data_IF_729277480915
#
_entry.id   IF_729277480915
#
_cell.length_a   1.000
_cell.length_b   1.000
_cell.length_c   1.000
_cell.angle_alpha   90.00
_cell.angle_beta   90.00
_cell.angle_gamma   90.00
#
_symmetry.space_group_name_H-M   'P 1'
#
loop_
_entity.id
_entity.type
_entity.pdbx_description
1 polymer ?
#
# COMPACT_ATOMS: atom_id res chain seq x y z
N UNK A 1 9.60 29.93 -9.78
CA UNK A 1 9.98 28.66 -9.63
C UNK A 1 8.80 27.56 -7.92
N UNK A 2 8.19 27.10 -8.73
CA UNK A 2 7.53 26.82 -7.17
C UNK A 2 8.84 25.38 -6.84
N UNK A 3 9.12 25.45 -5.53
CA UNK A 3 10.05 25.23 -4.34
C UNK A 3 9.20 24.02 -4.25
N UNK A 4 9.38 22.86 -4.97
CA UNK A 4 8.80 21.57 -4.17
C UNK A 4 9.20 21.16 -2.71
N UNK A 5 8.47 21.38 -1.67
CA UNK A 5 8.73 20.68 -0.61
C UNK A 5 9.38 19.11 -0.87
N UNK A 6 10.49 19.50 0.27
CA UNK A 6 10.98 18.50 0.06
C UNK A 6 10.12 17.47 0.90
N UNK A 7 9.27 18.00 1.75
CA UNK A 7 7.78 16.45 2.38
C UNK A 7 7.12 15.87 1.50
N UNK A 8 7.22 16.52 0.22
CA UNK A 8 5.89 15.67 -0.52
C UNK A 8 6.78 14.55 -1.53
N UNK A 9 8.07 15.03 -1.74
CA UNK A 9 8.87 13.95 -2.05
C UNK A 9 9.24 12.69 -0.89
N UNK A 10 8.92 12.94 0.02
CA UNK A 10 9.13 11.71 0.93
C UNK A 10 7.99 11.51 2.25
N UNK A 11 6.94 11.31 1.90
CA UNK A 11 5.75 11.82 2.87
C UNK A 11 5.78 11.04 4.07
N UNK A 12 5.62 11.06 4.98
CA UNK A 12 4.68 10.18 6.13
C UNK A 12 3.52 9.46 6.00
N UNK A 13 2.97 10.22 5.33
CA UNK A 13 1.21 8.99 5.17
C UNK A 13 1.67 9.47 3.24
N UNK A 14 1.97 8.14 2.61
CA UNK A 14 1.74 8.02 1.08
C UNK A 14 0.52 7.38 0.70
N UNK A 15 0.43 7.82 -0.40
CA UNK A 15 -0.45 6.75 -1.62
C UNK A 15 0.02 5.73 -2.04
N UNK A 16 -0.58 4.41 -2.29
CA UNK A 16 -0.28 2.97 -2.60
C UNK A 16 -1.00 2.48 -3.53
N UNK A 17 -0.97 3.23 -4.70
CA UNK A 17 -2.42 2.59 -5.82
C UNK A 17 -2.02 0.97 -6.45
N UNK A 18 -2.40 0.19 -6.00
CA UNK A 18 -2.04 -1.32 -6.69
C UNK A 18 -2.60 -0.87 -8.81
N UNK A 19 -0.98 -0.94 -9.12
CA UNK A 19 -1.57 -0.95 -10.94
C UNK A 19 -2.56 -1.89 -11.54
N UNK A 20 -3.47 -1.60 -12.20
CA UNK A 20 -4.73 -2.28 -12.67
C UNK A 20 -4.50 -3.90 -13.13
N UNK A 21 -2.89 -3.97 -13.62
CA UNK A 21 -2.54 -4.95 -14.20
C UNK A 21 -2.27 -6.37 -13.16
N UNK A 22 -1.91 -5.86 -12.29
CA UNK A 22 -1.63 -6.17 -10.24
C UNK A 22 -2.87 -6.32 -9.34
N UNK A 23 -4.02 -5.70 -9.92
CA UNK A 23 -5.51 -6.22 -8.84
C UNK A 23 -5.29 -7.50 -9.12
N UNK A 24 -5.97 -8.28 -7.78
CA UNK A 24 -6.02 -9.58 -7.17
C UNK A 24 -4.57 -9.91 -7.00
N UNK A 25 -3.67 -9.62 -7.44
CA UNK A 25 -2.10 -10.34 -6.93
C UNK A 25 -2.13 -9.49 -5.24
N UNK A 26 -2.19 -10.33 -4.25
CA UNK A 26 -2.26 -9.81 -3.03
C UNK A 26 -2.01 -11.08 -2.33
N UNK A 27 -1.44 -11.21 -0.53
CA UNK A 27 -1.05 -12.21 -0.33
C UNK A 27 -1.92 -13.23 0.80
N UNK A 28 -3.53 -12.48 0.19
CA UNK A 28 -4.32 -13.23 1.13
C UNK A 28 -5.20 -14.24 0.28
N UNK A 29 -4.53 -13.58 -1.51
CA UNK A 29 -4.87 -15.14 -2.87
C UNK A 29 -3.79 -15.90 -2.62
N UNK A 30 -2.58 -15.78 -2.05
CA UNK A 30 -1.36 -16.33 -2.41
C UNK A 30 -1.09 -17.30 -0.85
N UNK A 31 -1.70 -17.29 -0.29
CA UNK A 31 -1.51 -18.08 1.15
C UNK A 31 -2.96 -18.66 1.60
N UNK A 32 -2.99 -20.17 2.09
CA UNK A 32 -3.60 -20.21 3.09
C UNK A 32 -4.13 -18.93 3.75
N UNK A 33 -5.55 -19.37 3.85
CA UNK A 33 -6.46 -18.11 4.98
C UNK A 33 -5.97 -18.55 6.52
N UNK A 34 -5.62 -19.30 6.94
CA UNK A 34 -5.28 -19.27 8.52
C UNK A 34 -3.56 -19.06 8.02
N UNK A 35 -3.08 -19.14 7.86
CA UNK A 35 -1.54 -18.27 7.42
C UNK A 35 -1.34 -16.67 7.44
N UNK A 36 -2.22 -16.46 6.21
CA UNK A 36 -3.06 -15.06 6.39
C UNK A 36 -3.42 -14.52 7.80
N UNK A 37 -4.52 -14.93 8.72
CA UNK A 37 -4.84 -14.88 9.97
C UNK A 37 -4.05 -14.40 10.75
N UNK A 38 -2.70 -15.59 10.97
CA UNK A 38 -2.10 -15.48 11.89
C UNK A 38 -0.96 -14.46 11.34
N UNK A 39 -0.63 -14.61 10.62
CA UNK A 39 0.21 -13.11 9.77
C UNK A 39 -0.65 -11.63 9.71
N UNK A 40 -1.67 -11.26 9.71
CA UNK A 40 -1.87 -9.99 10.06
C UNK A 40 -1.91 -9.84 11.63
N UNK A 41 -2.17 -10.97 12.35
CA UNK A 41 -2.94 -10.71 13.67
C UNK A 41 -1.02 -10.45 14.44
N UNK A 42 -0.46 -10.98 13.65
CA UNK A 42 1.25 -10.91 14.38
C UNK A 42 1.58 -9.27 14.58
N UNK A 43 1.41 -9.12 12.79
CA UNK A 43 1.83 -7.53 12.17
C UNK A 43 1.02 -6.57 13.15
N UNK A 44 -0.71 -6.48 13.62
CA UNK A 44 -1.25 -6.13 15.01
C UNK A 44 -0.94 -5.89 16.32
N UNK A 45 -0.67 -7.17 16.98
CA UNK A 45 0.17 -7.35 17.97
C UNK A 45 1.48 -6.55 18.15
N UNK A 46 2.15 -7.00 17.26
CA UNK A 46 3.74 -6.64 16.92
C UNK A 46 3.87 -4.74 17.23
N UNK A 47 2.56 -3.76 16.44
CA UNK A 47 2.03 -2.58 16.19
C UNK A 47 1.36 -2.15 17.96
N UNK A 48 1.13 -3.07 18.64
CA UNK A 48 0.16 -2.60 19.90
C UNK A 48 -0.75 -2.20 19.45
N UNK A 49 -1.93 -2.61 18.14
CA UNK A 49 -2.81 -2.09 17.77
C UNK A 49 -2.67 -0.30 18.06
N UNK A 50 -2.01 -0.28 16.98
CA UNK A 50 -1.69 1.59 16.45
C UNK A 50 -1.07 1.42 15.69
N UNK A 51 -1.75 2.46 14.71
CA UNK A 51 -1.56 2.92 13.74
C UNK A 51 0.22 2.92 13.39
N UNK A 52 1.41 2.50 12.55
CA UNK A 52 2.34 2.74 12.59
C UNK A 52 2.54 4.21 12.17
N UNK A 53 1.93 4.55 10.94
CA UNK A 53 1.87 5.95 10.52
C UNK A 53 1.63 6.98 11.53
N UNK A 54 0.36 6.64 11.72
CA UNK A 54 0.00 8.17 12.18
C UNK A 54 -0.27 8.10 14.15
N UNK A 55 0.02 6.27 15.03
CA UNK A 55 -0.65 6.19 16.08
C UNK A 55 -2.05 6.21 16.40
N UNK A 56 -2.74 6.65 15.24
CA UNK A 56 -4.63 6.17 15.57
C UNK A 56 -4.50 4.83 15.45
N UNK A 57 -6.17 5.14 15.84
CA UNK A 57 -6.83 3.64 16.11
C UNK A 57 -8.24 3.93 15.24
N UNK A 58 -9.00 2.86 14.73
CA UNK A 58 -10.36 3.09 14.25
C UNK A 58 -11.05 2.78 15.24
N UNK A 59 -12.53 2.80 14.87
CA UNK A 59 -13.79 3.14 16.24
C UNK A 59 -14.36 1.44 16.36
N UNK A 60 -14.29 0.73 14.85
CA UNK A 60 -14.34 -0.64 14.56
C UNK A 60 -13.36 -1.44 15.06
N UNK A 61 -12.56 -1.20 14.68
CA UNK A 61 -11.03 -2.26 14.48
C UNK A 61 -10.08 -1.29 14.38
N UNK A 62 -9.50 -1.16 15.58
CA UNK A 62 -8.02 -0.35 15.32
C UNK A 62 -7.02 -0.45 14.71
N UNK A 63 -6.66 -1.61 13.95
CA UNK A 63 -5.97 -1.58 12.73
C UNK A 63 -6.33 -2.36 11.43
N UNK A 64 -6.03 -2.69 10.43
CA UNK A 64 -5.96 -3.09 8.82
C UNK A 64 -4.92 -3.39 8.46
N UNK A 65 -4.43 -4.34 8.49
CA UNK A 65 -3.15 -4.92 7.76
C UNK A 65 -3.20 -4.74 6.07
N UNK A 66 -2.17 -3.58 5.80
CA UNK A 66 -1.63 -3.13 4.62
C UNK A 66 -0.34 -3.72 3.95
N UNK A 67 -0.38 -3.79 2.72
CA UNK A 67 0.60 -4.95 2.28
C UNK A 67 1.07 -3.89 1.39
N UNK A 68 2.78 -3.67 1.80
CA UNK A 68 3.37 -2.52 0.81
C UNK A 68 4.23 -2.87 0.18
N UNK A 69 4.14 -2.48 -1.40
CA UNK A 69 4.53 -2.94 -2.17
C UNK A 69 5.43 -2.33 -2.86
N UNK A 70 6.89 -2.39 -3.48
CA UNK A 70 7.75 -1.99 -4.52
C UNK A 70 7.55 -2.66 -5.68
N UNK A 71 8.13 -1.48 -6.55
CA UNK A 71 7.96 -2.16 -8.40
C UNK A 71 9.03 -2.34 -8.87
N UNK A 72 9.82 -2.96 -9.13
CA UNK A 72 11.00 -3.35 -9.53
C UNK A 72 10.49 -3.38 -10.99
N UNK A 73 11.40 -2.29 -12.18
CA UNK A 73 11.19 -2.95 -13.06
C UNK A 73 12.49 -4.04 -13.74
N UNK A 74 12.37 -4.90 -14.56
CA UNK A 74 13.44 -6.19 -15.35
C UNK A 74 12.86 -5.09 -16.75
N UNK A 75 14.82 -4.95 -17.21
CA UNK A 75 14.91 -4.93 -18.42
C UNK A 75 15.16 -5.64 -19.41
N UNK A 76 13.47 -6.64 -19.69
CA UNK A 76 13.89 -7.51 -20.56
C UNK A 76 12.08 -8.17 -20.30
N UNK A 77 11.43 -8.88 -21.17
CA UNK A 77 10.20 -8.94 -21.66
C UNK A 77 9.08 -9.48 -20.71
N UNK A 78 9.51 -9.38 -19.61
CA UNK A 78 8.40 -9.28 -18.50
C UNK A 78 8.70 -7.72 -17.97
N UNK A 79 7.80 -7.00 -17.97
CA UNK A 79 7.91 -5.25 -16.99
C UNK A 79 8.17 -5.54 -15.55
N UNK A 80 8.16 -5.96 -14.96
CA UNK A 80 8.57 -6.05 -13.48
C UNK A 80 7.67 -7.20 -12.18
N UNK A 81 8.53 -6.68 -11.09
CA UNK A 81 7.82 -7.75 -10.06
C UNK A 81 7.12 -6.69 -8.98
N UNK A 82 6.60 -6.89 -8.61
CA UNK A 82 5.44 -6.42 -7.53
C UNK A 82 6.06 -7.15 -6.45
N UNK A 83 7.36 -6.58 -5.51
CA UNK A 83 7.71 -7.39 -4.74
C UNK A 83 6.97 -6.54 -3.29
N UNK A 84 6.47 -7.67 -2.50
CA UNK A 84 6.08 -7.46 -0.74
C UNK A 84 7.38 -6.74 0.06
N UNK A 85 7.53 -5.84 0.38
CA UNK A 85 8.47 -5.12 1.18
C UNK A 85 8.36 -5.11 2.90
N UNK A 86 6.86 -5.02 3.10
CA UNK A 86 6.62 -5.22 4.51
C UNK A 86 5.08 -5.57 4.65
N UNK A 87 4.36 -5.61 5.65
CA UNK A 87 2.80 -5.65 6.27
C UNK A 87 2.83 -5.17 7.47
N UNK A 88 2.09 -3.56 6.86
CA UNK A 88 2.00 -2.52 8.09
C UNK A 88 0.61 -2.28 9.19
N UNK A 89 0.39 -1.79 10.05
CA UNK A 89 -0.81 -2.06 11.05
C UNK A 89 -1.05 -0.19 10.79
N UNK A 90 -2.20 -0.19 9.95
CA UNK A 90 -2.86 0.81 9.55
C UNK A 90 -4.24 1.38 10.18
N UNK A 91 -4.24 2.69 11.06
CA UNK A 91 -5.56 2.74 11.21
C UNK A 91 -6.38 2.92 9.81
N UNK A 92 -7.79 2.70 9.87
CA UNK A 92 -8.78 3.08 8.46
C UNK A 92 -8.70 4.33 8.12
N UNK A 93 -8.20 5.35 8.59
CA UNK A 93 -8.35 5.81 7.70
C UNK A 93 -6.72 6.56 7.07
N UNK A 94 -5.65 6.32 7.58
CA UNK A 94 -4.27 5.88 7.15
C UNK A 94 -4.40 4.74 5.98
N UNK A 95 -4.72 3.51 6.12
CA UNK A 95 -5.49 2.83 5.15
C UNK A 95 -6.28 2.71 3.63
N UNK A 96 -7.44 3.53 3.93
CA UNK A 96 -8.08 4.64 3.11
C UNK A 96 -7.01 5.88 2.29
N UNK A 97 -6.18 6.28 3.04
CA UNK A 97 -5.16 6.87 1.81
C UNK A 97 -4.56 6.27 1.01
N UNK A 98 -3.72 4.89 1.74
CA UNK A 98 -2.97 3.95 0.94
C UNK A 98 -3.79 3.85 -0.57
N UNK A 99 -5.29 3.26 -0.52
CA UNK A 99 -5.71 3.66 -1.59
C UNK A 99 -7.10 4.24 -2.15
N UNK A 100 -6.56 5.48 -2.12
CA UNK A 100 -7.14 6.66 -2.16
C UNK A 100 -7.79 6.60 -3.58
N UNK A 101 -7.79 5.84 -4.48
CA UNK A 101 -8.71 5.33 -6.15
C UNK A 101 -9.70 4.78 -5.14
N UNK A 102 -9.80 3.66 -4.48
CA UNK A 102 -11.18 3.12 -3.81
C UNK A 102 -12.00 3.93 -3.24
N UNK A 103 -11.26 4.66 -2.20
CA UNK A 103 -12.29 5.98 -1.89
C UNK A 103 -12.83 6.91 -2.04
N UNK A 104 -12.04 7.40 -3.60
CA UNK A 104 -12.88 7.83 -4.07
C UNK A 104 -14.48 7.48 -5.35
N UNK A 105 -13.83 5.93 -5.19
CA UNK A 105 -15.31 5.61 -6.21
C UNK A 105 -16.32 5.26 -5.26
N UNK A 106 -15.58 5.37 -4.02
CA UNK A 106 -16.87 5.03 -2.17
C UNK A 106 -17.38 6.57 -2.18
N UNK A 107 -16.73 7.33 -2.81
CA UNK A 107 -17.43 9.17 -2.32
C UNK A 107 -17.12 9.33 -1.04
N UNK A 108 -15.56 9.28 -0.85
CA UNK A 108 -14.50 9.22 0.11
C UNK A 108 -13.24 9.86 0.00
N UNK A 109 -13.24 10.38 -1.16
CA UNK A 109 -12.30 11.27 -1.34
C UNK A 109 -12.07 12.20 -0.68
N UNK A 110 -12.70 13.23 -0.37
CA UNK A 110 -12.69 14.36 0.46
C UNK A 110 -12.25 14.09 2.02
N UNK A 111 -12.74 13.12 2.68
CA UNK A 111 -12.40 12.61 4.39
C UNK A 111 -10.84 12.38 4.38
N UNK A 112 -10.05 11.53 2.92
CA UNK A 112 -9.19 10.65 2.38
C UNK A 112 -8.20 11.78 2.41
N UNK A 113 -8.12 12.85 1.67
CA UNK A 113 -7.67 13.83 1.31
C UNK A 113 -7.40 14.96 2.60
N UNK A 114 -8.09 15.38 3.15
CA UNK A 114 -8.07 15.99 4.46
C UNK A 114 -7.29 15.01 5.51
N UNK A 115 -7.03 13.60 5.62
CA UNK A 115 -6.26 13.00 6.59
C UNK A 115 -5.22 12.77 5.96
N UNK A 116 -4.84 12.81 5.06
CA UNK A 116 -3.44 12.83 4.03
C UNK A 116 -2.70 13.90 4.52
N UNK A 117 -3.62 14.94 4.26
CA UNK A 117 -3.31 16.62 4.52
C UNK A 117 -3.08 16.30 5.84
N UNK A 118 -3.60 16.22 6.85
CA UNK A 118 -2.91 16.74 8.47
C UNK A 118 -2.61 15.73 8.81
N UNK A 119 -2.35 14.44 8.34
CA UNK A 119 -1.17 13.86 9.00
C UNK A 119 0.83 13.70 8.36
N UNK A 120 0.14 14.58 6.91
CA UNK A 120 1.61 15.10 6.52
C UNK A 120 1.83 16.47 6.68
N UNK A 121 0.84 17.37 7.61
CA UNK A 121 1.21 18.62 7.63
C UNK A 121 1.40 19.22 6.65
N UNK A 122 0.52 19.12 5.45
CA UNK A 122 0.12 19.62 3.66
C UNK A 122 -0.95 20.64 4.01
N UNK A 123 -0.98 21.50 2.86
CA UNK A 123 -2.07 22.24 2.98
C UNK A 123 -3.24 21.27 2.02
N UNK A 124 -4.34 21.55 2.11
CA UNK A 124 -5.03 20.43 0.82
C UNK A 124 -4.73 20.54 -0.74
N UNK A 125 -4.26 22.06 -1.17
CA UNK A 125 -3.59 21.96 -1.84
C UNK A 125 -2.57 21.07 -2.65
N UNK A 126 -2.00 20.85 -1.65
CA UNK A 126 -0.44 20.38 -1.77
C UNK A 126 -1.23 18.49 -1.75
N UNK A 127 -1.77 18.35 -0.89
CA UNK A 127 -3.00 16.60 -0.98
C UNK A 127 -3.22 16.55 -2.50
N UNK A 128 -3.56 17.62 -2.41
CA UNK A 128 -4.65 17.40 -4.25
C UNK A 128 -3.65 16.82 -5.43
N UNK A 129 -2.37 18.07 -5.22
CA UNK A 129 -1.19 17.93 -6.03
C UNK A 129 -0.47 16.61 -5.75
N UNK A 130 -0.09 15.89 -4.66
CA UNK A 130 0.61 14.80 -4.38
C UNK A 130 -0.38 13.31 -4.89
N UNK A 131 -1.81 13.54 -4.80
CA UNK A 131 -2.93 12.82 -5.25
C UNK A 131 -2.43 12.51 -6.92
N UNK A 132 -2.36 13.40 -7.55
CA UNK A 132 -2.23 13.79 -8.72
C UNK A 132 -1.24 12.85 -9.44
N UNK A 133 -0.20 12.93 -8.96
CA UNK A 133 1.63 12.51 -8.84
C UNK A 133 1.02 11.08 -8.66
N UNK A 134 0.64 10.53 -7.66
CA UNK A 134 0.53 9.37 -7.44
C UNK A 134 -0.29 8.59 -8.55
N UNK A 135 -1.60 9.19 -9.53
CA UNK A 135 -1.99 8.80 -10.42
C UNK A 135 -1.17 8.55 -11.60
N UNK A 136 -0.64 9.51 -11.98
CA UNK A 136 0.15 9.49 -13.01
C UNK A 136 1.28 8.36 -13.00
N UNK A 137 2.20 8.04 -11.72
CA UNK A 137 2.79 6.86 -11.37
C UNK A 137 1.89 5.47 -11.71
N UNK A 138 0.42 5.81 -10.81
CA UNK A 138 -0.18 4.46 -11.24
C UNK A 138 -0.87 3.91 -12.98
N UNK A 139 -0.82 5.31 -13.81
CA UNK A 139 -1.28 4.96 -14.81
C UNK A 139 -0.11 4.74 -15.91
N UNK A 140 1.25 4.97 -15.38
CA UNK A 140 2.56 4.20 -16.04
C UNK A 140 2.55 2.90 -15.88
N UNK A 141 2.67 2.25 -14.56
CA UNK A 141 2.69 0.87 -13.74
C UNK A 141 1.47 0.02 -14.27
N UNK A 142 0.03 0.59 -14.71
CA UNK A 142 -1.23 0.10 -15.19
C UNK A 142 -0.67 -0.39 -16.73
N UNK A 143 0.14 -0.13 -17.38
CA UNK A 143 0.70 -0.26 -18.56
C UNK A 143 1.45 -1.43 -18.79
N UNK A 144 1.68 -2.02 -17.40
CA UNK A 144 3.02 -3.30 -17.61
C UNK A 144 2.52 -4.07 -16.98
N UNK A 145 2.62 -5.16 -17.20
CA UNK A 145 2.57 -6.46 -16.48
C UNK A 145 3.89 -7.00 -15.21
N UNK A 146 3.08 -7.40 -14.04
CA UNK A 146 3.62 -7.60 -12.94
C UNK A 146 3.68 -9.02 -12.33
N UNK A 147 4.77 -9.52 -11.85
CA UNK A 147 4.89 -10.78 -11.63
C UNK A 147 4.68 -10.18 -9.36
N UNK A 148 4.50 -11.40 -9.04
CA UNK A 148 4.12 -11.65 -7.51
C UNK A 148 5.57 -12.21 -6.86
N UNK A 149 6.13 -10.84 -6.21
CA UNK A 149 7.16 -11.35 -5.55
C UNK A 149 6.49 -11.90 -3.70
N UNK A 150 6.59 -12.52 -3.10
CA UNK A 150 6.46 -12.49 -1.48
C UNK A 150 7.23 -13.21 -0.86
N UNK A 151 8.70 -13.40 -1.24
CA UNK A 151 9.82 -14.05 -0.80
C UNK A 151 10.29 -13.60 0.64
N UNK A 152 10.11 -12.38 0.94
CA UNK A 152 10.19 -11.78 2.41
C UNK A 152 9.39 -12.52 3.53
N UNK A 153 8.48 -13.34 2.98
CA UNK A 153 7.65 -14.08 3.88
C UNK A 153 8.15 -15.30 4.31
N UNK A 154 9.22 -15.97 3.29
CA UNK A 154 10.11 -16.91 3.70
C UNK A 154 10.90 -16.51 5.02
N UNK A 155 11.88 -15.36 4.65
CA UNK A 155 12.62 -14.85 5.42
C UNK A 155 12.46 -14.76 6.60
N UNK A 156 11.06 -14.24 6.94
CA UNK A 156 10.41 -13.77 8.17
C UNK A 156 9.64 -15.20 8.79
N UNK A 157 9.91 -16.34 8.26
CA UNK A 157 9.75 -17.83 8.99
C UNK A 157 8.06 -18.16 8.61
N UNK A 158 7.58 -17.80 7.64
CA UNK A 158 5.86 -17.79 6.96
C UNK A 158 6.33 -18.89 5.82
N UNK A 159 5.15 -19.84 6.44
CA UNK A 159 5.82 -21.14 5.49
C UNK A 159 4.66 -20.43 3.71
N UNK A 160 5.17 -20.63 2.57
CA UNK A 160 4.87 -19.92 1.45
C UNK A 160 4.48 -21.67 0.59
N UNK A 161 3.66 -21.59 -0.36
CA UNK A 161 3.22 -22.51 -1.35
C UNK A 161 4.53 -22.75 -2.18
N UNK A 162 4.76 -23.63 -2.44
CA UNK A 162 5.95 -24.77 -3.58
C UNK A 162 5.91 -23.84 -4.82
N UNK A 163 5.06 -23.29 -5.09
CA UNK A 163 4.67 -22.32 -6.93
C UNK A 163 4.51 -21.13 -6.73
N UNK A 164 5.04 -20.16 -6.90
CA UNK A 164 5.00 -18.57 -6.47
C UNK A 164 5.99 -18.08 -7.77
N UNK A 165 5.72 -18.38 -8.89
CA UNK A 165 5.95 -17.82 -10.17
C UNK A 165 5.67 -17.53 -11.21
N UNK A 166 5.03 -17.14 -12.06
CA UNK A 166 4.77 -16.80 -13.35
C UNK A 166 3.92 -15.84 -13.46
N UNK A 167 3.87 -14.63 -14.44
CA UNK A 167 3.37 -13.30 -14.92
C UNK A 167 2.33 -14.62 -16.06
N UNK A 168 0.98 -14.49 -15.19
CA UNK A 168 -0.10 -14.82 -16.02
C UNK A 168 -0.27 -13.97 -17.84
#
# INVERSE_FOLDING_TARGET
MAFIRASLLNPRLSIELIPQTAHYQNIRSALPAQTWDNLRKACYNEAEYRCEICQGRGPEHPVEAHEKWEYLHRGTPTAGWQKLTAIQALCPDCHEVKHIGLAQLRGRLQPALAHLAHVNGWSETEAVQYTKTAFEVWAKRSREAWGLDIEILRDQGWPLPQYLWAPR
#
